data_IF_867937975414
#
_entry.id   IF_867937975414
#
_cell.length_a   1.000
_cell.length_b   1.000
_cell.length_c   1.000
_cell.angle_alpha   90.00
_cell.angle_beta   90.00
_cell.angle_gamma   90.00
#
_symmetry.space_group_name_H-M   'P 1'
#
loop_
_entity.id
_entity.type
_entity.pdbx_description
1 polymer ?
#
# COMPACT_ATOMS: atom_id res chain seq x y z
N UNK A 1 1.90 -31.89 11.32
CA UNK A 1 1.56 -30.67 11.20
C UNK A 1 -0.22 -30.62 11.82
N UNK A 2 -1.12 -31.44 10.20
CA UNK A 2 -2.23 -30.84 10.70
C UNK A 2 -2.60 -31.66 12.20
N UNK A 3 -2.21 -32.93 12.43
CA UNK A 3 -2.65 -33.22 14.05
C UNK A 3 -1.24 -32.64 15.31
N UNK A 4 -0.49 -31.95 14.89
CA UNK A 4 0.24 -31.10 16.02
C UNK A 4 -0.97 -30.17 16.27
N UNK A 5 -1.63 -29.44 15.03
CA UNK A 5 -2.36 -28.17 15.17
C UNK A 5 -3.61 -28.33 16.04
N UNK A 6 -4.06 -29.69 16.15
CA UNK A 6 -5.38 -30.95 16.41
C UNK A 6 -5.01 -31.19 17.64
N UNK A 7 -4.04 -31.54 18.32
CA UNK A 7 -3.39 -31.42 19.69
C UNK A 7 -3.24 -30.59 20.31
N UNK A 8 -3.61 -29.38 19.91
CA UNK A 8 -3.63 -27.96 20.80
C UNK A 8 -5.03 -27.34 21.19
N UNK A 9 -6.09 -28.20 20.94
CA UNK A 9 -7.42 -27.66 21.34
C UNK A 9 -8.12 -29.13 20.88
N UNK A 10 -8.73 -29.68 22.03
CA UNK A 10 -10.45 -30.12 21.95
C UNK A 10 -11.15 -30.19 20.86
N UNK A 11 -11.57 -28.94 20.64
CA UNK A 11 -12.02 -28.78 19.63
C UNK A 11 -11.67 -28.99 17.93
N UNK A 12 -10.48 -29.43 17.95
CA UNK A 12 -10.17 -29.61 16.69
C UNK A 12 -9.50 -31.21 16.44
N UNK A 13 -10.17 -31.50 15.34
CA UNK A 13 -10.09 -32.61 15.00
C UNK A 13 -9.72 -33.23 13.41
N UNK A 14 -8.95 -34.16 13.21
CA UNK A 14 -7.99 -34.49 11.40
C UNK A 14 -9.41 -35.58 10.95
N UNK A 15 -9.26 -35.72 10.09
CA UNK A 15 -10.24 -36.60 9.51
C UNK A 15 -9.49 -37.49 8.11
N UNK A 16 -8.73 -38.24 7.87
CA UNK A 16 -8.08 -38.58 6.76
C UNK A 16 -9.31 -39.48 5.39
N UNK A 17 -9.30 -38.52 4.66
CA UNK A 17 -10.18 -38.77 3.32
C UNK A 17 -9.90 -39.60 2.19
N UNK A 18 -10.35 -40.26 1.46
CA UNK A 18 -9.60 -40.58 0.15
C UNK A 18 -9.60 -39.61 -0.62
N UNK A 19 -8.64 -39.35 -1.14
CA UNK A 19 -8.10 -38.38 -2.22
C UNK A 19 -7.22 -38.34 -2.82
N UNK A 20 -7.03 -37.65 -4.24
CA UNK A 20 -5.62 -37.55 -4.78
C UNK A 20 -4.57 -36.37 -4.69
N UNK A 21 -3.75 -36.92 -3.68
CA UNK A 21 -2.77 -35.68 -3.80
C UNK A 21 -2.56 -35.08 -2.47
N UNK A 22 -2.04 -34.02 -2.15
CA UNK A 22 -2.11 -33.46 -0.61
C UNK A 22 -3.43 -32.09 -0.81
N UNK A 23 -3.83 -32.19 -0.52
CA UNK A 23 -5.47 -31.11 0.03
C UNK A 23 -6.05 -31.46 1.13
N UNK A 24 -6.38 -30.37 1.74
CA UNK A 24 -7.32 -30.69 2.77
C UNK A 24 -8.17 -29.64 2.99
N UNK A 25 -9.63 -29.91 3.67
CA UNK A 25 -10.42 -28.92 3.51
C UNK A 25 -10.97 -28.47 4.66
N UNK A 26 -11.49 -27.17 5.17
CA UNK A 26 -11.94 -27.17 6.71
C UNK A 26 -13.23 -27.34 6.93
N UNK A 27 -13.98 -28.46 7.92
CA UNK A 27 -15.29 -27.84 7.96
C UNK A 27 -15.23 -27.37 9.30
N UNK A 28 -16.60 -27.18 9.63
CA UNK A 28 -17.01 -26.49 10.69
C UNK A 28 -18.54 -27.52 11.32
N UNK A 29 -18.48 -28.33 11.96
CA UNK A 29 -19.30 -28.92 12.44
C UNK A 29 -19.72 -29.98 11.77
N UNK A 30 -19.00 -30.49 10.72
CA UNK A 30 -19.25 -31.29 9.49
C UNK A 30 -19.46 -30.79 8.47
N UNK A 31 -19.96 -29.25 8.39
CA UNK A 31 -20.46 -28.87 6.73
C UNK A 31 -18.82 -28.34 6.14
N UNK A 32 -19.06 -28.04 4.73
CA UNK A 32 -17.88 -27.67 4.32
C UNK A 32 -18.04 -25.98 4.27
N UNK A 33 -17.12 -25.43 4.93
CA UNK A 33 -16.38 -23.98 5.22
C UNK A 33 -16.13 -22.77 3.87
N UNK A 34 -15.64 -23.90 2.75
CA UNK A 34 -15.38 -23.66 1.78
C UNK A 34 -13.79 -23.12 1.46
N UNK A 35 -13.05 -23.59 2.93
CA UNK A 35 -12.02 -22.87 2.99
C UNK A 35 -10.65 -24.32 2.48
N UNK A 36 -9.72 -24.02 1.47
CA UNK A 36 -9.52 -25.58 1.11
C UNK A 36 -7.57 -25.28 0.92
N UNK A 37 -7.03 -25.95 1.18
CA UNK A 37 -5.17 -25.87 0.74
C UNK A 37 -5.44 -27.17 -0.28
N UNK A 38 -4.08 -26.50 -0.80
CA UNK A 38 -3.65 -27.83 -2.21
C UNK A 38 -2.20 -27.46 -1.81
N UNK A 39 -1.35 -28.16 -0.37
CA UNK A 39 -0.33 -28.46 -0.10
C UNK A 39 -0.45 -28.18 1.13
N UNK A 40 1.05 -28.34 1.83
CA UNK A 40 1.04 -27.94 3.65
C UNK A 40 1.41 -26.40 3.66
N UNK A 41 -0.07 -25.86 4.13
CA UNK A 41 0.49 -24.60 4.30
C UNK A 41 1.58 -24.10 5.62
N UNK A 42 3.09 -24.45 4.78
CA UNK A 42 4.36 -24.13 6.10
C UNK A 42 4.64 -22.87 6.25
N UNK A 43 5.90 -22.54 6.34
CA UNK A 43 6.67 -21.16 6.73
C UNK A 43 5.70 -19.82 7.17
N UNK A 44 5.64 -19.07 5.84
CA UNK A 44 4.80 -18.38 5.58
C UNK A 44 3.27 -18.30 6.19
N UNK A 45 2.74 -19.09 5.13
CA UNK A 45 1.23 -19.80 5.50
C UNK A 45 1.00 -20.31 6.81
N UNK A 46 1.81 -21.15 7.48
CA UNK A 46 1.40 -21.37 8.61
C UNK A 46 -0.07 -20.95 9.71
N UNK A 47 0.95 -19.21 9.53
CA UNK A 47 -0.86 -17.95 10.19
C UNK A 47 -2.00 -18.36 9.05
N UNK A 48 -1.86 -18.36 8.49
CA UNK A 48 -3.02 -18.50 7.36
C UNK A 48 -4.13 -19.73 7.34
N UNK A 49 -3.66 -20.43 8.22
CA UNK A 49 -4.23 -21.81 8.68
C UNK A 49 -5.25 -21.43 9.63
N UNK A 50 -4.09 -21.00 10.95
CA UNK A 50 -4.31 -20.74 12.10
C UNK A 50 -5.55 -19.61 12.07
N UNK A 51 -5.09 -18.74 11.34
CA UNK A 51 -5.90 -17.69 11.14
C UNK A 51 -7.58 -18.12 10.55
N UNK A 52 -7.09 -19.25 9.69
CA UNK A 52 -8.50 -19.38 9.17
C UNK A 52 -9.76 -20.32 10.17
N UNK A 53 -8.94 -20.94 11.22
CA UNK A 53 -9.40 -21.64 11.84
C UNK A 53 -10.64 -20.92 12.64
N UNK A 54 -9.55 -19.82 13.58
CA UNK A 54 -9.96 -18.62 14.36
C UNK A 54 -10.91 -17.86 13.80
N UNK A 55 -10.97 -17.68 12.32
CA UNK A 55 -12.32 -17.14 12.12
C UNK A 55 -13.55 -17.62 12.20
N UNK A 56 -13.19 -18.94 11.83
CA UNK A 56 -14.58 -19.94 11.96
C UNK A 56 -15.17 -20.29 13.46
N UNK A 57 -14.00 -20.06 14.34
CA UNK A 57 -14.58 -20.55 15.63
C UNK A 57 -15.48 -18.46 16.41
N UNK A 58 -15.30 -17.76 15.18
CA UNK A 58 -15.67 -16.56 15.82
C UNK A 58 -14.56 -15.86 16.87
N UNK A 59 -13.39 -16.21 16.84
CA UNK A 59 -12.28 -15.70 17.71
C UNK A 59 -10.89 -14.83 17.12
N UNK A 60 -11.00 -15.21 15.36
CA UNK A 60 -10.18 -14.60 14.91
C UNK A 60 -10.50 -12.67 14.84
N UNK A 61 -9.16 -12.08 14.88
CA UNK A 61 -9.30 -10.67 14.75
C UNK A 61 -8.55 -9.63 13.85
N UNK A 62 -8.73 -10.49 12.72
CA UNK A 62 -8.39 -9.32 11.26
C UNK A 62 -9.71 -9.75 10.42
N UNK A 63 -10.62 -9.84 11.03
CA UNK A 63 -12.24 -8.90 10.72
C UNK A 63 -12.08 -7.28 10.32
N UNK A 64 -12.33 -6.95 9.03
CA UNK A 64 -12.63 -5.46 9.29
C UNK A 64 -13.62 -4.69 10.02
N UNK A 65 -13.94 -4.16 10.09
CA UNK A 65 -15.80 -3.48 10.56
C UNK A 65 -16.91 -4.02 9.68
N UNK A 66 -17.64 -4.09 10.84
CA UNK A 66 -19.36 -4.59 9.88
C UNK A 66 -19.73 -3.83 8.72
N UNK A 67 -19.75 -2.68 7.98
CA UNK A 67 -19.44 -1.66 7.14
C UNK A 67 -18.84 -2.76 6.11
N UNK A 68 -17.94 -2.99 5.97
CA UNK A 68 -16.84 -4.23 5.11
C UNK A 68 -17.26 -5.36 5.22
N UNK A 69 -17.82 -5.96 6.08
CA UNK A 69 -18.16 -7.33 6.38
C UNK A 69 -19.35 -7.35 5.19
N UNK A 70 -20.03 -6.44 5.85
CA UNK A 70 -21.46 -6.53 4.61
C UNK A 70 -21.34 -6.16 3.73
N UNK A 71 -19.80 -5.35 2.80
CA UNK A 71 -19.89 -5.46 1.83
C UNK A 71 -19.41 -6.91 0.90
N UNK A 72 -18.74 -7.73 1.54
CA UNK A 72 -18.18 -8.86 1.49
C UNK A 72 -19.82 -10.00 1.16
N UNK A 73 -20.43 -9.40 2.18
CA UNK A 73 -21.48 -9.87 1.99
C UNK A 73 -22.49 -9.73 0.94
N UNK A 74 -22.48 -8.59 0.35
CA UNK A 74 -23.30 -8.28 -0.66
C UNK A 74 -22.67 -8.57 -2.17
N UNK A 75 -21.76 -9.18 -2.23
CA UNK A 75 -20.89 -9.83 -3.19
C UNK A 75 -21.76 -10.94 -4.07
N UNK A 76 -22.63 -10.71 -5.34
CA UNK A 76 -22.90 -11.41 -5.87
C UNK A 76 -22.34 -12.95 -6.14
N UNK A 77 -22.60 -13.93 -5.61
CA UNK A 77 -22.01 -15.45 -5.75
C UNK A 77 -23.03 -16.39 -7.23
N UNK A 78 -22.22 -17.51 -7.06
CA UNK A 78 -21.22 -18.10 -6.41
C UNK A 78 -20.08 -17.21 -6.89
N UNK A 79 -19.04 -17.87 -5.80
CA UNK A 79 -17.05 -17.09 -6.24
C UNK A 79 -16.36 -18.41 -5.69
N UNK A 80 -15.94 -18.66 -6.93
CA UNK A 80 -14.55 -19.71 -6.83
C UNK A 80 -13.11 -18.83 -7.24
N UNK A 81 -12.26 -18.78 -5.85
CA UNK A 81 -10.88 -18.27 -6.02
C UNK A 81 -10.08 -19.43 -5.87
N UNK A 82 -9.06 -19.64 -6.59
CA UNK A 82 -7.74 -19.70 -6.44
C UNK A 82 -6.71 -19.22 -6.28
N UNK A 83 -5.53 -19.20 -4.96
CA UNK A 83 -4.78 -18.20 -4.99
C UNK A 83 -3.44 -19.10 -5.13
N UNK A 84 -2.48 -18.92 -6.11
CA UNK A 84 -1.32 -19.47 -6.27
C UNK A 84 0.09 -18.97 -5.43
N UNK A 85 0.45 -19.78 -4.41
CA UNK A 85 1.51 -19.08 -3.27
C UNK A 85 2.86 -20.04 -3.40
N UNK A 86 3.51 -19.18 -3.04
CA UNK A 86 4.84 -19.66 -2.48
C UNK A 86 5.07 -19.66 -1.17
N UNK A 87 5.59 -20.98 -0.08
CA UNK A 87 5.53 -20.84 1.06
C UNK A 87 6.97 -19.68 1.77
N UNK A 88 7.93 -19.38 0.72
CA UNK A 88 8.91 -18.11 1.26
C UNK A 88 8.49 -16.72 0.42
N UNK A 89 7.42 -16.81 0.19
CA UNK A 89 6.71 -15.60 -0.18
C UNK A 89 6.25 -15.02 0.90
N UNK A 90 6.51 -13.42 1.19
CA UNK A 90 6.19 -12.55 2.41
C UNK A 90 5.12 -11.36 2.22
N UNK A 91 4.51 -11.82 1.24
CA UNK A 91 3.33 -11.67 0.82
C UNK A 91 2.22 -12.23 0.41
N UNK A 92 2.26 -13.08 0.05
CA UNK A 92 0.94 -14.00 0.07
C UNK A 92 0.51 -14.62 1.56
N UNK A 93 0.75 -14.44 2.39
CA UNK A 93 -0.05 -15.10 3.77
C UNK A 93 -1.16 -13.55 3.66
N UNK A 94 -0.70 -12.53 3.37
CA UNK A 94 -1.74 -11.42 3.29
C UNK A 94 -2.94 -10.93 2.39
N UNK A 95 -2.72 -12.09 0.96
CA UNK A 95 -4.04 -12.21 0.59
C UNK A 95 -4.78 -13.37 1.01
N UNK A 96 -3.94 -14.51 1.06
CA UNK A 96 -4.74 -15.86 1.25
C UNK A 96 -5.72 -15.64 2.69
N UNK A 97 -5.38 -14.76 3.88
CA UNK A 97 -5.35 -14.50 4.86
C UNK A 97 -6.88 -13.69 4.33
N UNK A 98 -6.55 -12.49 3.92
CA UNK A 98 -7.83 -11.74 3.35
C UNK A 98 -9.02 -12.34 2.62
N UNK A 99 -8.73 -13.48 1.52
CA UNK A 99 -9.87 -14.24 1.24
C UNK A 99 -9.96 -15.26 1.91
N UNK A 100 -9.49 -15.55 2.74
CA UNK A 100 -9.92 -16.86 3.97
C UNK A 100 -10.92 -16.18 4.71
N UNK A 101 -10.70 -14.93 4.94
CA UNK A 101 -11.88 -14.26 6.11
C UNK A 101 -12.73 -13.85 4.86
N UNK A 102 -13.17 -13.33 4.20
CA UNK A 102 -13.95 -13.16 3.09
C UNK A 102 -15.09 -14.24 3.43
N UNK A 103 -14.65 -15.42 2.56
CA UNK A 103 -15.02 -16.92 2.52
C UNK A 103 -15.65 -17.49 3.93
N UNK A 104 -15.68 -16.46 4.95
CA UNK A 104 -16.42 -17.64 6.57
C UNK A 104 -17.09 -16.36 6.58
N UNK A 105 -17.25 -15.00 5.67
CA UNK A 105 -18.56 -13.98 5.51
C UNK A 105 -19.42 -14.19 4.04
N UNK A 106 -19.34 -14.68 3.49
CA UNK A 106 -20.41 -15.15 1.85
C UNK A 106 -20.08 -16.51 1.77
N UNK A 107 -21.77 -16.96 2.07
CA UNK A 107 -21.96 -18.40 2.39
C UNK A 107 -21.95 -18.88 0.26
N UNK A 108 -21.08 -18.25 -0.35
CA UNK A 108 -21.43 -18.75 -1.76
C UNK A 108 -19.81 -18.77 -2.27
N UNK A 109 -18.68 -17.89 -1.06
CA UNK A 109 -17.56 -17.76 -1.45
C UNK A 109 -16.87 -19.16 -1.06
N UNK A 110 -15.68 -19.58 -2.13
CA UNK A 110 -15.04 -20.57 -1.61
C UNK A 110 -13.68 -19.82 -2.00
N UNK A 111 -12.62 -20.69 -1.42
CA UNK A 111 -11.43 -20.05 -1.57
C UNK A 111 -10.28 -21.35 -1.42
N UNK A 112 -9.48 -21.62 -1.98
CA UNK A 112 -8.14 -22.65 -2.79
C UNK A 112 -7.10 -21.86 -2.57
N UNK A 113 -6.48 -22.14 -1.43
CA UNK A 113 -4.65 -21.83 -1.37
C UNK A 113 -3.78 -23.28 -1.92
N UNK A 114 -3.24 -22.41 -3.23
CA UNK A 114 -2.19 -24.13 -3.93
C UNK A 114 -0.74 -23.50 -3.96
N UNK A 115 -0.45 -24.36 -3.24
CA UNK A 115 1.29 -24.54 -3.42
C UNK A 115 1.50 -24.76 -4.64
N UNK A 116 2.23 -23.70 -5.26
CA UNK A 116 2.64 -23.40 -6.50
C UNK A 116 3.95 -24.33 -6.55
N UNK A 117 5.00 -25.02 -5.56
CA UNK A 117 5.96 -25.93 -6.06
C UNK A 117 5.89 -26.85 -6.15
N UNK A 118 4.37 -27.43 -5.20
CA UNK A 118 3.59 -28.76 -5.55
C UNK A 118 3.02 -28.64 -6.97
N UNK A 119 2.61 -27.93 -7.52
CA UNK A 119 1.28 -27.70 -8.55
C UNK A 119 2.22 -26.90 -9.84
N UNK A 120 3.51 -27.49 -9.95
CA UNK A 120 4.05 -26.65 -11.03
C UNK A 120 3.58 -27.03 -12.66
N UNK A 121 2.79 -27.85 -12.95
CA UNK A 121 2.04 -28.14 -14.25
C UNK A 121 1.14 -26.96 -14.32
N UNK A 122 -0.20 -26.49 -13.30
CA UNK A 122 -0.73 -25.71 -13.36
C UNK A 122 -0.16 -24.43 -13.38
N UNK A 123 0.90 -24.04 -13.03
CA UNK A 123 1.72 -23.01 -12.94
C UNK A 123 2.03 -22.54 -14.08
N UNK A 124 2.82 -23.65 -14.82
CA UNK A 124 2.93 -23.08 -16.34
C UNK A 124 2.24 -22.85 -16.88
N UNK A 125 0.81 -24.19 -17.13
CA UNK A 125 -0.35 -23.91 -17.51
C UNK A 125 -0.98 -22.67 -17.43
N UNK A 126 -1.38 -22.26 -16.89
CA UNK A 126 -1.48 -21.01 -16.09
C UNK A 126 -0.60 -19.68 -16.65
N UNK A 127 0.72 -19.78 -17.08
CA UNK A 127 1.84 -18.92 -17.16
C UNK A 127 1.46 -17.87 -15.86
N UNK A 128 2.01 -18.29 -14.98
CA UNK A 128 2.10 -17.71 -13.78
C UNK A 128 3.39 -16.50 -13.35
N UNK A 129 3.80 -15.75 -13.53
CA UNK A 129 4.69 -15.74 -13.56
C UNK A 129 5.54 -14.31 -12.09
N UNK A 130 4.27 -14.37 -11.12
CA UNK A 130 4.56 -13.86 -10.11
C UNK A 130 3.46 -14.19 -8.66
N UNK A 131 3.92 -14.85 -7.82
CA UNK A 131 3.17 -15.22 -6.21
C UNK A 131 2.65 -13.72 -5.07
N UNK A 132 1.87 -13.39 -4.94
CA UNK A 132 0.36 -14.70 -4.46
C UNK A 132 -0.34 -14.00 -6.03
N UNK A 133 -0.68 -15.46 -7.02
CA UNK A 133 -1.99 -14.71 -7.94
C UNK A 133 -3.32 -15.73 -7.92
N UNK A 134 -4.06 -14.56 -7.85
CA UNK A 134 -5.21 -14.73 -7.27
C UNK A 134 -5.96 -15.08 -8.94
N UNK A 135 -7.03 -16.24 -8.92
CA UNK A 135 -7.71 -16.48 -10.31
C UNK A 135 -9.33 -16.66 -9.30
N UNK A 136 -10.23 -16.01 -10.07
CA UNK A 136 -11.51 -15.81 -9.63
C UNK A 136 -12.18 -16.98 -10.97
N UNK A 137 -12.99 -17.97 -10.65
CA UNK A 137 -13.34 -18.59 -11.77
C UNK A 137 -12.19 -19.10 -13.10
N UNK A 138 -11.53 -19.17 -13.04
CA UNK A 138 -10.14 -19.26 -13.40
C UNK A 138 -9.72 -18.37 -14.32
N UNK A 139 -9.81 -16.79 -14.27
CA UNK A 139 -9.85 -15.39 -14.95
C UNK A 139 -8.90 -15.53 -13.45
N UNK A 140 -7.51 -14.83 -14.12
CA UNK A 140 -6.77 -14.30 -13.30
C UNK A 140 -7.09 -12.54 -12.79
N UNK A 141 -7.55 -11.94 -11.81
CA UNK A 141 -7.94 -10.70 -11.09
C UNK A 141 -6.43 -10.51 -10.40
N UNK A 142 -5.73 -11.12 -9.73
CA UNK A 142 -4.54 -10.07 -8.93
C UNK A 142 -3.35 -10.60 -8.93
N UNK A 143 -2.23 -10.23 -8.62
CA UNK A 143 -0.65 -10.79 -9.23
C UNK A 143 -0.01 -9.56 -8.00
N UNK A 144 0.68 -10.75 -7.16
CA UNK A 144 1.79 -9.76 -5.97
C UNK A 144 0.81 -9.07 -4.88
N UNK A 145 1.48 -8.60 -3.99
CA UNK A 145 0.79 -7.62 -2.75
C UNK A 145 -0.67 -7.22 -2.88
N UNK A 146 -1.68 -7.43 -2.31
CA UNK A 146 -2.81 -7.14 -2.19
C UNK A 146 -3.45 -7.08 -0.50
N UNK A 147 -3.84 -5.86 -0.12
CA UNK A 147 -4.77 -6.04 0.88
C UNK A 147 -6.22 -6.30 0.59
N UNK A 148 -7.19 -6.66 1.78
CA UNK A 148 -8.25 -7.07 2.34
C UNK A 148 -9.46 -5.77 1.28
N UNK A 149 -9.42 -4.69 1.18
CA UNK A 149 -9.74 -3.46 0.66
C UNK A 149 -9.90 -3.91 -1.06
N UNK A 150 -8.40 -3.84 -1.40
CA UNK A 150 -8.24 -4.39 -2.75
C UNK A 150 -8.76 -4.97 -3.92
N UNK A 151 -8.04 -6.23 -2.45
CA UNK A 151 -9.30 -7.67 -3.09
C UNK A 151 -10.48 -7.50 -3.45
N UNK A 152 -11.11 -6.99 -2.73
CA UNK A 152 -12.51 -6.94 -2.38
C UNK A 152 -13.45 -6.11 -3.20
N UNK A 153 -12.64 -4.95 -3.27
CA UNK A 153 -12.89 -4.04 -4.57
C UNK A 153 -13.09 -4.51 -6.25
N UNK A 154 -12.11 -5.73 -6.35
CA UNK A 154 -11.53 -6.62 -7.43
C UNK A 154 -13.32 -7.62 -7.41
N UNK A 155 -12.94 -7.70 -6.61
CA UNK A 155 -14.10 -8.87 -6.73
C UNK A 155 -15.57 -8.38 -6.75
N UNK A 156 -15.68 -6.94 -5.99
CA UNK A 156 -17.63 -6.17 -6.32
C UNK A 156 -17.14 -5.57 -8.30
N UNK A 157 -16.03 -5.58 -8.69
CA UNK A 157 -15.78 -5.19 -10.19
C UNK A 157 -16.04 -6.38 -10.32
N UNK A 158 -15.75 -7.21 -10.10
CA UNK A 158 -16.24 -8.58 -11.47
C UNK A 158 -17.56 -9.84 -11.03
N UNK A 159 -17.84 -9.18 -9.75
CA UNK A 159 -19.40 -10.26 -9.67
C UNK A 159 -20.53 -9.45 -10.10
N UNK A 160 -19.89 -8.19 -9.50
CA UNK A 160 -21.41 -6.98 -8.99
C UNK A 160 -21.72 -7.04 -7.06
N UNK A 161 -22.59 -6.05 -6.79
CA UNK A 161 -22.86 -6.04 -5.77
C UNK A 161 -24.38 -6.31 -5.74
N UNK A 162 -24.93 -6.88 -4.84
CA UNK A 162 -26.64 -6.65 -4.60
C UNK A 162 -26.78 -5.43 -3.79
N UNK A 163 -27.16 -4.32 -4.46
CA UNK A 163 -27.52 -2.94 -4.24
C UNK A 163 -28.50 -3.47 -3.08
N UNK A 164 -29.53 -4.25 -2.84
CA UNK A 164 -30.64 -3.93 -2.21
C UNK A 164 -29.56 -3.89 -0.44
N UNK A 165 -28.59 -5.01 -0.25
CA UNK A 165 -27.80 -5.03 0.50
C UNK A 165 -27.15 -3.90 1.28
N UNK A 166 -26.64 -2.71 -0.01
CA UNK A 166 -25.95 -1.70 0.74
C UNK A 166 -26.70 -0.67 1.35
N UNK A 167 -25.94 -0.53 2.43
CA UNK A 167 -26.77 0.75 3.52
C UNK A 167 -26.38 2.07 2.82
N UNK A 168 -27.22 3.25 2.04
CA UNK A 168 -26.91 4.61 2.28
C UNK A 168 -26.90 4.92 3.96
N UNK A 169 -25.50 5.53 4.63
CA UNK A 169 -25.62 6.31 5.22
C UNK A 169 -24.97 7.11 5.36
N UNK A 170 -25.13 8.13 6.25
CA UNK A 170 -24.74 9.42 6.50
C UNK A 170 -23.92 8.98 7.95
N UNK A 171 -22.79 9.50 8.02
CA UNK A 171 -21.96 9.35 9.04
C UNK A 171 -21.51 11.05 9.49
N UNK A 172 -21.89 11.84 10.86
CA UNK A 172 -21.32 12.91 11.61
C UNK A 172 -20.12 12.71 12.35
N UNK A 173 -19.47 13.83 11.76
CA UNK A 173 -17.86 14.11 13.10
C UNK A 173 -17.98 15.41 12.23
N UNK A 174 -17.10 15.70 13.31
CA UNK A 174 -16.25 17.25 13.60
C UNK A 174 -15.19 17.03 12.96
N UNK A 175 -14.14 16.26 12.65
CA UNK A 175 -13.08 16.35 11.20
C UNK A 175 -13.10 14.66 10.81
N UNK A 176 -13.25 14.90 9.91
CA UNK A 176 -12.65 13.75 8.84
C UNK A 176 -11.39 14.07 8.52
N UNK A 177 -10.42 12.93 8.83
CA UNK A 177 -9.08 12.82 8.40
C UNK A 177 -9.02 11.49 7.17
N UNK A 178 -9.10 12.36 6.15
CA UNK A 178 -8.79 11.16 5.05
C UNK A 178 -7.07 10.63 4.66
N UNK A 179 -7.18 9.35 4.61
CA UNK A 179 -5.67 8.93 4.53
C UNK A 179 -5.49 8.30 6.19
N UNK A 180 -4.22 7.35 6.40
CA UNK A 180 -3.79 6.47 7.35
C UNK A 180 -2.80 6.36 7.47
N UNK A 181 -1.54 7.45 6.88
CA UNK A 181 -0.47 7.47 7.05
C UNK A 181 0.24 8.37 8.14
N UNK A 182 1.40 8.87 8.03
CA UNK A 182 1.65 9.49 9.70
C UNK A 182 1.04 10.25 9.57
N UNK A 183 1.23 11.81 8.53
CA UNK A 183 -0.01 12.84 8.77
C UNK A 183 -0.92 12.94 9.53
N UNK A 184 -2.11 11.65 9.01
CA UNK A 184 -3.06 10.97 8.88
C UNK A 184 -3.48 10.81 10.69
N UNK A 185 -2.60 10.13 11.01
CA UNK A 185 -2.21 9.39 12.51
C UNK A 185 -2.32 10.49 13.70
N UNK A 186 -1.20 11.25 13.08
CA UNK A 186 -1.08 12.57 13.69
C UNK A 186 -1.89 13.37 14.19
N UNK A 187 -2.62 13.80 12.49
CA UNK A 187 -4.19 15.21 12.27
C UNK A 187 -5.26 14.58 13.42
N UNK A 188 -5.17 12.83 13.15
CA UNK A 188 -6.42 12.74 14.44
C UNK A 188 -5.88 12.54 15.51
N UNK A 189 -5.10 12.10 16.20
CA UNK A 189 -4.61 12.23 17.54
C UNK A 189 -4.51 13.88 18.10
N UNK A 190 -4.32 14.56 17.29
CA UNK A 190 -4.09 16.12 17.93
C UNK A 190 -5.87 16.60 18.18
N UNK A 191 -6.47 15.98 16.55
CA UNK A 191 -7.78 16.80 17.02
C UNK A 191 -8.87 15.97 18.02
N UNK A 192 -8.48 14.26 18.11
CA UNK A 192 -9.32 14.05 19.57
C UNK A 192 -8.65 14.25 20.73
N UNK A 193 -7.50 14.77 20.60
CA UNK A 193 -7.20 15.20 22.06
C UNK A 193 -7.47 16.43 22.34
N UNK A 194 -8.19 17.41 21.19
CA UNK A 194 -9.22 18.82 21.31
C UNK A 194 -10.92 18.47 21.50
N UNK A 195 -11.06 16.97 22.05
CA UNK A 195 -12.35 16.56 22.24
C UNK A 195 -13.26 16.56 20.79
N UNK A 196 -12.95 16.59 19.81
CA UNK A 196 -13.85 16.46 18.90
C UNK A 196 -14.01 15.06 18.28
N UNK A 197 -15.19 14.72 17.84
CA UNK A 197 -15.42 13.60 17.50
C UNK A 197 -14.58 13.03 16.17
N UNK A 198 -13.80 12.68 15.71
CA UNK A 198 -13.06 12.10 14.54
C UNK A 198 -13.43 10.60 13.92
N UNK A 199 -12.89 11.01 12.30
CA UNK A 199 -12.83 9.62 11.63
C UNK A 199 -11.50 9.52 10.84
N UNK A 200 -10.72 8.49 11.12
CA UNK A 200 -9.80 8.18 10.43
C UNK A 200 -9.82 7.48 8.97
N UNK A 201 -10.85 7.91 7.40
CA UNK A 201 -11.23 7.36 6.65
C UNK A 201 -10.05 6.96 5.76
N UNK A 202 -9.52 5.30 5.27
CA UNK A 202 -8.44 5.39 4.73
C UNK A 202 -8.78 3.98 4.20
N UNK A 203 -7.92 3.88 3.00
CA UNK A 203 -7.54 2.33 2.38
C UNK A 203 -6.74 1.33 3.30
N UNK A 204 -6.13 2.07 4.14
CA UNK A 204 -4.77 1.22 5.15
C UNK A 204 -4.19 1.97 5.82
N UNK A 205 -3.96 1.56 6.89
CA UNK A 205 -2.82 2.46 8.21
C UNK A 205 -1.49 2.15 7.50
N UNK A 206 -1.07 2.99 8.10
CA UNK A 206 0.48 3.20 7.85
C UNK A 206 0.44 3.91 6.69
N UNK A 207 -0.35 3.94 5.78
CA UNK A 207 0.03 4.18 4.39
C UNK A 207 1.48 3.64 3.57
N UNK A 208 2.45 4.50 2.83
CA UNK A 208 2.72 3.81 2.09
C UNK A 208 4.50 3.53 2.82
N UNK A 209 4.13 4.28 3.93
CA UNK A 209 5.39 3.85 4.93
C UNK A 209 5.70 2.45 5.74
N UNK A 210 4.21 1.38 5.45
CA UNK A 210 4.05 -0.16 5.62
C UNK A 210 5.11 -0.69 4.74
N UNK A 211 5.39 -0.37 3.55
CA UNK A 211 6.67 -0.50 2.89
C UNK A 211 7.81 -0.70 2.58
N UNK A 212 8.24 0.14 3.91
CA UNK A 212 9.29 0.69 3.74
C UNK A 212 9.92 -0.68 4.84
N UNK A 213 11.49 -1.24 4.41
CA UNK A 213 11.90 -2.14 5.12
C UNK A 213 12.67 -1.62 6.43
N UNK A 214 13.43 -0.87 6.33
CA UNK A 214 14.30 -0.30 7.51
C UNK A 214 13.69 1.15 7.56
N UNK A 215 13.39 1.84 8.94
CA UNK A 215 13.38 3.50 9.21
C UNK A 215 14.34 3.60 10.05
N UNK A 216 15.36 4.55 10.54
CA UNK A 216 16.16 4.84 11.18
C UNK A 216 16.35 6.49 10.96
N UNK A 217 16.14 7.04 9.97
CA UNK A 217 15.93 8.70 10.09
C UNK A 217 14.46 9.08 11.38
N UNK A 218 13.59 8.34 11.72
CA UNK A 218 12.55 8.83 12.74
C UNK A 218 12.70 9.03 14.29
N UNK A 219 13.12 10.50 14.82
CA UNK A 219 13.65 11.25 15.69
C UNK A 219 12.86 10.49 17.01
N UNK A 220 14.02 10.04 17.75
CA UNK A 220 13.89 9.01 19.11
C UNK A 220 13.25 7.61 18.83
N UNK A 221 13.09 7.01 17.65
CA UNK A 221 13.08 5.76 17.20
C UNK A 221 14.25 5.14 16.31
N UNK A 222 15.29 5.13 17.06
CA UNK A 222 17.13 4.70 16.57
C UNK A 222 16.98 3.37 15.02
N UNK A 223 16.14 2.71 15.38
CA UNK A 223 15.50 1.96 14.38
C UNK A 223 14.16 1.09 14.33
N UNK A 224 13.29 0.84 13.43
CA UNK A 224 12.42 0.33 13.25
C UNK A 224 11.96 0.03 11.62
N UNK A 225 10.63 -0.86 11.37
CA UNK A 225 10.38 -1.05 10.06
C UNK A 225 9.35 -0.44 10.26
N UNK A 226 8.78 -0.24 8.88
CA UNK A 226 7.76 0.59 8.42
C UNK A 226 6.20 -0.59 8.37
N UNK A 227 6.64 -1.93 8.53
CA UNK A 227 5.20 -2.91 9.43
C UNK A 227 5.10 -2.49 10.41
N UNK A 228 5.84 -2.17 11.30
CA UNK A 228 5.90 -2.04 13.21
C UNK A 228 5.40 -0.75 13.35
N UNK A 229 6.05 0.21 12.76
CA UNK A 229 5.67 1.94 12.91
C UNK A 229 4.35 1.98 12.66
N UNK A 230 3.53 1.06 11.38
CA UNK A 230 2.34 1.38 11.11
C UNK A 230 1.32 0.72 12.13
N UNK A 231 1.96 -0.12 12.86
CA UNK A 231 1.29 -1.00 13.95
C UNK A 231 1.23 -0.04 15.27
N UNK A 232 2.47 0.43 14.87
CA UNK A 232 2.49 1.40 16.72
C UNK A 232 1.39 3.04 16.14
N UNK A 233 1.03 3.28 14.98
CA UNK A 233 0.62 4.43 14.75
C UNK A 233 -1.00 4.14 15.20
N UNK A 234 -1.17 3.11 14.59
CA UNK A 234 -2.97 2.09 14.84
C UNK A 234 -2.95 2.46 16.18
N UNK A 235 -2.03 1.50 17.09
CA UNK A 235 -2.14 1.47 18.01
C UNK A 235 -2.55 2.60 19.19
N UNK A 236 -1.62 3.62 18.93
CA UNK A 236 -1.27 5.10 19.62
C UNK A 236 -3.05 5.74 19.54
N UNK A 237 -3.47 5.90 18.02
CA UNK A 237 -4.58 6.34 17.56
C UNK A 237 -5.93 5.59 18.39
N UNK A 238 -6.01 4.42 18.62
CA UNK A 238 -6.63 3.32 19.50
C UNK A 238 -6.96 3.68 21.13
N UNK A 239 -6.10 4.11 21.60
CA UNK A 239 -5.97 4.94 22.58
C UNK A 239 -7.09 6.48 23.01
N UNK A 240 -7.42 6.48 22.08
CA UNK A 240 -8.28 8.01 21.47
C UNK A 240 -9.74 7.23 21.08
N UNK A 241 -10.97 8.13 21.41
CA UNK A 241 -12.18 7.85 20.54
C UNK A 241 -12.25 8.31 19.11
N UNK A 242 -11.24 7.55 18.31
CA UNK A 242 -11.25 7.56 16.85
C UNK A 242 -11.61 6.50 16.13
N UNK A 243 -12.85 6.72 15.46
CA UNK A 243 -13.15 5.94 14.24
C UNK A 243 -12.28 5.78 12.94
N UNK A 244 -11.36 4.78 13.18
CA UNK A 244 -10.45 4.10 12.23
C UNK A 244 -11.36 3.24 11.08
N UNK A 245 -11.46 4.10 10.30
CA UNK A 245 -12.39 3.07 9.08
C UNK A 245 -11.40 2.90 7.54
N UNK A 246 -10.77 1.50 7.62
CA UNK A 246 -9.85 1.15 6.75
C UNK A 246 -10.71 0.44 5.68
N UNK A 247 -10.43 0.34 4.53
CA UNK A 247 -10.51 -0.16 3.57
C UNK A 247 -12.04 0.21 3.01
N UNK A 248 -11.67 1.92 2.96
CA UNK A 248 -12.46 2.61 2.15
C UNK A 248 -12.00 3.50 1.02
N UNK A 249 -12.37 3.71 0.08
CA UNK A 249 -11.83 4.77 -0.95
C UNK A 249 -12.70 5.33 -1.28
N UNK A 250 -12.34 7.02 -1.18
CA UNK A 250 -13.33 7.84 -1.28
C UNK A 250 -13.01 8.13 -2.62
N UNK A 251 -14.64 8.24 -3.51
CA UNK A 251 -14.38 8.42 -4.77
C UNK A 251 -15.25 9.93 -5.50
N UNK A 252 -15.55 10.58 -4.27
CA UNK A 252 -16.66 11.47 -4.55
C UNK A 252 -16.32 12.35 -3.32
N UNK A 253 -16.35 13.87 -3.43
CA UNK A 253 -16.32 14.79 -2.48
C UNK A 253 -17.07 16.24 -3.13
N UNK A 254 -18.13 16.86 -2.15
CA UNK A 254 -19.38 17.54 -2.22
C UNK A 254 -19.26 18.80 -1.40
N UNK A 255 -19.29 20.06 -1.76
CA UNK A 255 -19.35 20.81 -0.39
C UNK A 255 -21.43 20.83 -0.14
N UNK A 256 -21.28 20.61 0.61
CA UNK A 256 -22.62 21.13 1.71
C UNK A 256 -22.64 22.37 3.00
N UNK A 257 -23.49 23.38 2.33
CA UNK A 257 -22.74 24.45 2.78
C UNK A 257 -21.58 24.72 3.20
N UNK A 258 -21.30 24.63 5.36
CA UNK A 258 -20.03 24.48 5.91
C UNK A 258 -19.80 23.32 5.65
N UNK A 259 -20.65 22.12 5.52
CA UNK A 259 -19.60 20.76 5.74
C UNK A 259 -19.57 20.31 3.99
N UNK A 260 -18.72 19.27 4.23
CA UNK A 260 -18.52 18.27 3.43
C UNK A 260 -18.74 16.64 3.36
N UNK A 261 -18.77 16.36 2.26
CA UNK A 261 -19.44 15.21 1.98
C UNK A 261 -18.60 14.60 1.67
N UNK A 262 -17.78 13.23 1.82
CA UNK A 262 -16.96 12.60 1.11
C UNK A 262 -17.95 11.13 1.36
N UNK A 263 -18.44 10.91 0.00
CA UNK A 263 -18.32 9.72 -0.36
C UNK A 263 -17.84 8.31 -0.82
N UNK A 264 -18.04 7.14 -0.98
CA UNK A 264 -17.90 6.13 -1.03
C UNK A 264 -18.33 5.69 -2.45
N UNK A 265 -17.80 4.37 -3.41
CA UNK A 265 -18.43 3.73 -4.18
C UNK A 265 -19.68 3.23 -3.66
N UNK A 266 -19.50 2.59 -2.13
CA UNK A 266 -20.46 1.74 -1.81
C UNK A 266 -21.47 2.35 -1.16
N UNK A 267 -21.84 3.31 -1.19
CA UNK A 267 -23.12 4.52 -0.54
C UNK A 267 -22.87 5.13 0.96
N UNK A 268 -21.47 4.41 1.12
CA UNK A 268 -21.10 5.01 2.97
C UNK A 268 -20.73 6.89 2.93
N UNK A 269 -21.19 7.71 3.49
CA UNK A 269 -21.55 9.09 3.10
C UNK A 269 -20.70 9.67 5.04
N UNK A 270 -19.32 10.36 4.87
CA UNK A 270 -18.93 10.78 5.86
C UNK A 270 -19.01 12.58 6.00
N UNK A 271 -19.61 13.17 6.76
CA UNK A 271 -20.17 14.59 6.41
C UNK A 271 -19.30 15.23 7.78
N UNK A 272 -18.38 16.28 7.15
CA UNK A 272 -17.70 17.33 8.59
C UNK A 272 -17.92 18.38 7.92
N UNK A 273 -17.66 19.60 9.33
CA UNK A 273 -17.39 20.72 8.74
C UNK A 273 -15.43 20.73 8.45
N UNK A 274 -15.04 20.02 8.93
CA UNK A 274 -13.44 19.63 8.62
C UNK A 274 -13.00 18.81 8.05
N UNK A 275 -12.00 18.75 7.08
CA UNK A 275 -11.71 17.91 6.25
C UNK A 275 -10.29 17.87 6.34
N UNK A 276 -9.31 17.03 6.90
CA UNK A 276 -7.89 17.10 6.73
C UNK A 276 -7.05 15.89 5.59
N UNK A 277 -6.70 16.48 4.15
CA UNK A 277 -6.61 15.71 3.52
C UNK A 277 -5.03 15.39 3.47
N UNK A 278 -4.65 13.80 3.57
CA UNK A 278 -3.91 13.54 4.14
C UNK A 278 -2.91 12.02 3.28
N UNK A 279 -3.66 12.03 2.35
CA UNK A 279 -3.67 10.62 1.52
C UNK A 279 -2.01 10.43 1.10
N UNK A 280 -1.43 11.18 0.86
CA UNK A 280 -0.15 10.82 0.60
C UNK A 280 0.20 11.35 -1.01
N UNK A 281 1.56 10.49 -1.59
CA UNK A 281 1.36 10.64 -2.66
C UNK A 281 2.30 8.91 -2.74
N UNK A 282 2.04 8.71 -4.51
CA UNK A 282 2.56 7.43 -4.80
C UNK A 282 3.36 7.71 -5.84
N UNK A 283 4.40 7.11 -5.70
CA UNK A 283 5.87 6.68 -6.59
C UNK A 283 5.56 6.49 -7.97
N UNK A 284 5.71 6.99 -9.07
CA UNK A 284 6.22 6.67 -10.24
C UNK A 284 6.43 5.47 -10.42
N UNK A 285 6.05 4.36 -11.08
CA UNK A 285 6.47 3.16 -11.39
C UNK A 285 7.06 3.27 -12.79
N UNK A 286 8.42 2.76 -13.12
CA UNK A 286 8.82 2.26 -14.44
C UNK A 286 7.64 1.84 -15.45
N UNK A 287 7.12 0.48 -14.78
CA UNK A 287 6.40 -0.59 -15.52
C UNK A 287 7.19 -1.43 -16.05
N UNK A 288 8.36 -2.56 -15.96
CA UNK A 288 9.11 -2.69 -16.47
C UNK A 288 9.52 -4.11 -15.75
N UNK A 289 9.78 -5.40 -16.41
CA UNK A 289 9.63 -6.56 -15.91
C UNK A 289 11.03 -6.62 -14.44
N UNK A 290 10.48 -7.30 -13.44
CA UNK A 290 11.78 -7.63 -12.24
C UNK A 290 11.28 -5.78 -11.34
N UNK A 291 10.55 -4.97 -11.85
CA UNK A 291 10.45 -3.71 -10.71
C UNK A 291 9.73 -4.46 -9.57
N UNK A 292 8.67 -4.86 -9.82
CA UNK A 292 7.93 -5.15 -8.61
C UNK A 292 8.72 -6.27 -8.01
N UNK A 293 8.84 -6.90 -8.34
CA UNK A 293 9.48 -8.13 -7.33
C UNK A 293 10.77 -7.89 -6.64
N UNK A 294 11.66 -6.92 -6.92
CA UNK A 294 12.64 -6.34 -5.98
C UNK A 294 12.54 -5.09 -5.31
N UNK A 295 11.21 -4.50 -5.19
CA UNK A 295 10.73 -3.50 -4.14
C UNK A 295 11.71 -4.11 -2.57
N UNK A 296 12.44 -2.96 -2.41
CA UNK A 296 12.71 -3.49 -0.78
C UNK A 296 13.50 -4.85 -0.98
N UNK A 297 14.48 -4.82 -2.32
CA UNK A 297 15.55 -5.98 -2.64
C UNK A 297 16.41 -5.72 -3.57
N UNK A 298 16.91 -3.97 -3.77
CA UNK A 298 17.13 -3.71 -4.67
C UNK A 298 16.68 -2.40 -5.52
N UNK A 299 15.17 -2.28 -5.37
CA UNK A 299 14.97 -1.32 -6.27
C UNK A 299 14.36 -0.38 -4.95
N UNK A 300 14.37 0.56 -4.76
CA UNK A 300 14.39 1.78 -3.78
C UNK A 300 13.36 3.22 -4.43
N UNK A 301 12.73 4.08 -3.71
CA UNK A 301 11.96 4.88 -4.36
C UNK A 301 12.85 6.02 -3.10
N UNK A 302 12.86 6.22 -2.46
CA UNK A 302 13.78 7.20 -0.76
C UNK A 302 15.31 7.18 -1.38
N UNK A 303 15.77 8.35 -1.76
CA UNK A 303 17.21 7.95 -1.07
C UNK A 303 18.23 8.37 -0.03
N UNK A 304 17.36 9.26 0.79
CA UNK A 304 17.24 9.36 1.84
C UNK A 304 16.87 8.50 2.81
N UNK A 305 16.02 7.47 2.91
CA UNK A 305 15.66 6.45 3.62
C UNK A 305 16.49 5.06 3.60
N UNK A 306 16.87 4.65 2.09
CA UNK A 306 17.13 3.70 1.60
C UNK A 306 18.56 3.79 0.52
N UNK A 307 19.22 4.83 1.04
CA UNK A 307 20.92 5.46 -0.01
C UNK A 307 22.10 4.68 1.23
N UNK A 308 22.01 4.65 2.94
CA UNK A 308 22.61 3.88 3.58
C UNK A 308 22.95 2.74 3.54
N UNK A 309 22.20 1.85 3.15
CA UNK A 309 22.15 0.46 2.66
C UNK A 309 22.47 0.43 1.86
N UNK A 310 23.36 1.43 0.79
CA UNK A 310 23.95 0.72 -0.56
C UNK A 310 25.69 1.67 -0.38
N UNK A 311 25.64 1.81 1.40
CA UNK A 311 26.97 2.44 1.03
C UNK A 311 28.55 1.45 0.60
N UNK A 312 29.50 2.54 -0.03
CA UNK A 312 30.19 1.52 -0.95
C UNK A 312 29.67 0.72 -2.07
N UNK A 313 28.50 0.71 -2.64
CA UNK A 313 27.90 -0.10 -3.85
C UNK A 313 27.96 0.48 -4.91
N UNK A 314 27.67 0.14 -5.95
CA UNK A 314 27.16 0.36 -7.38
C UNK A 314 25.95 0.72 -7.40
N UNK A 315 25.19 1.98 -7.95
CA UNK A 315 23.83 2.17 -7.65
C UNK A 315 23.34 2.96 -8.96
N UNK A 316 21.91 2.37 -9.41
CA UNK A 316 21.50 3.50 -10.56
C UNK A 316 20.46 4.50 -10.24
N UNK A 317 20.16 5.36 -11.10
CA UNK A 317 19.47 6.55 -10.57
C UNK A 317 18.43 6.77 -12.02
N UNK A 318 17.19 5.93 -11.71
CA UNK A 318 16.45 6.39 -12.92
C UNK A 318 15.75 7.85 -12.92
N UNK A 319 15.85 8.61 -13.52
CA UNK A 319 15.64 9.90 -13.94
C UNK A 319 16.13 10.78 -13.60
N UNK A 320 16.32 11.99 -15.04
CA UNK A 320 16.76 13.57 -15.04
C UNK A 320 16.47 15.00 -14.50
N UNK A 321 15.68 14.43 -13.77
CA UNK A 321 14.77 15.80 -13.10
C UNK A 321 15.31 16.38 -11.89
N UNK A 322 14.60 17.25 -11.43
CA UNK A 322 15.87 17.98 -9.96
C UNK A 322 15.94 16.98 -9.07
N UNK A 323 14.94 15.91 -8.66
CA UNK A 323 14.72 14.92 -7.45
C UNK A 323 15.85 14.27 -7.94
N UNK A 324 15.59 13.43 -9.14
CA UNK A 324 16.69 12.46 -9.87
C UNK A 324 18.27 12.96 -9.64
N UNK A 325 18.27 14.08 -10.23
CA UNK A 325 19.51 14.67 -9.96
C UNK A 325 20.28 14.94 -8.44
N UNK A 326 19.53 15.50 -7.76
CA UNK A 326 19.35 15.38 -6.16
C UNK A 326 20.30 14.43 -5.50
N UNK A 327 19.36 13.31 -6.16
CA UNK A 327 19.43 11.63 -5.62
C UNK A 327 20.62 11.37 -5.92
N UNK A 328 21.02 12.14 -7.16
CA UNK A 328 22.24 11.41 -8.03
C UNK A 328 23.89 12.10 -6.57
N UNK A 329 23.35 13.25 -6.62
CA UNK A 329 24.42 13.88 -5.81
C UNK A 329 24.58 13.52 -3.98
N UNK A 330 23.28 13.03 -3.58
CA UNK A 330 23.51 12.19 -2.11
C UNK A 330 24.03 11.23 -1.86
N UNK A 331 23.72 9.96 -3.39
CA UNK A 331 24.16 8.69 -3.21
C UNK A 331 25.24 8.55 -3.89
N UNK A 332 26.12 9.26 -4.24
CA UNK A 332 27.29 9.61 -4.52
C UNK A 332 28.27 10.68 -3.73
N UNK A 333 27.93 10.71 -2.39
CA UNK A 333 28.36 10.99 -0.96
C UNK A 333 28.69 9.88 -0.47
N UNK A 334 28.14 8.65 -0.70
CA UNK A 334 27.83 6.96 -0.23
C UNK A 334 28.44 5.90 -0.85
N UNK A 335 27.95 5.90 -2.07
CA UNK A 335 28.23 5.03 -3.04
C UNK A 335 29.44 4.88 -4.05
N UNK A 336 30.17 4.23 -4.20
CA UNK A 336 31.39 3.78 -5.16
C UNK A 336 31.19 4.33 -6.28
N UNK A 337 29.63 4.00 -7.10
CA UNK A 337 29.48 4.31 -8.29
C UNK A 337 28.04 4.47 -8.29
N UNK A 338 27.34 6.02 -9.15
CA UNK A 338 25.96 6.42 -9.60
C UNK A 338 25.92 6.49 -10.69
N UNK A 339 25.35 5.68 -11.46
CA UNK A 339 24.70 5.59 -12.79
C UNK A 339 23.20 6.13 -13.17
N UNK A 340 23.21 7.66 -13.62
CA UNK A 340 21.79 8.54 -13.86
C UNK A 340 21.59 7.93 -15.44
N UNK A 341 19.98 7.20 -15.12
CA UNK A 341 20.01 6.91 -16.50
C UNK A 341 18.42 7.99 -16.75
N UNK A 342 18.61 8.77 -17.90
CA UNK A 342 17.18 9.73 -18.31
C UNK A 342 17.11 9.18 -19.94
N UNK A 343 15.74 8.86 -19.62
CA UNK A 343 14.66 9.00 -21.39
C UNK A 343 14.75 9.89 -22.30
N UNK A 344 14.81 10.68 -21.36
CA UNK A 344 14.47 11.81 -22.92
C UNK A 344 16.37 12.45 -22.85
N UNK A 345 16.41 13.25 -23.98
CA UNK A 345 17.73 13.26 -24.57
C UNK A 345 18.45 13.86 -24.14
N UNK A 346 17.99 14.97 -23.34
CA UNK A 346 18.85 15.90 -21.95
C UNK A 346 18.14 15.38 -20.92
N UNK A 347 18.93 16.57 -19.28
CA UNK A 347 18.78 16.19 -18.02
C UNK A 347 17.51 17.36 -18.09
N UNK A 348 16.44 17.24 -17.21
CA UNK A 348 15.69 18.32 -16.84
C UNK A 348 15.95 19.04 -15.41
N UNK A 349 16.58 18.66 -15.01
CA UNK A 349 17.04 19.58 -13.63
C UNK A 349 17.73 20.97 -13.57
N UNK A 350 17.78 21.68 -12.99
CA UNK A 350 18.17 22.99 -12.65
C UNK A 350 20.12 22.74 -13.26
N UNK A 351 20.38 23.58 -13.76
CA UNK A 351 21.97 23.89 -14.50
C UNK A 351 22.87 23.78 -13.15
N UNK A 352 22.48 24.44 -12.04
CA UNK A 352 23.24 24.02 -10.40
C UNK A 352 23.46 22.79 -10.25
N UNK A 353 22.77 22.12 -10.57
CA UNK A 353 22.24 20.59 -9.62
C UNK A 353 23.27 20.01 -10.94
N UNK A 354 23.00 20.04 -12.68
CA UNK A 354 23.59 19.06 -13.38
C UNK A 354 25.17 19.53 -13.62
N UNK A 355 25.37 20.78 -13.20
CA UNK A 355 27.04 20.80 -13.22
C UNK A 355 27.71 20.44 -12.09
N UNK A 356 26.75 20.20 -10.80
CA UNK A 356 27.24 19.73 -9.59
C UNK A 356 27.36 17.62 -9.41
N UNK A 357 26.21 17.34 -10.43
CA UNK A 357 26.50 15.87 -10.69
C UNK A 357 27.47 15.68 -11.50
N UNK A 358 27.60 16.10 -12.93
CA UNK A 358 29.30 16.45 -13.56
C UNK A 358 30.23 16.24 -13.25
N UNK A 359 30.53 17.29 -11.86
CA UNK A 359 31.86 17.18 -11.21
C UNK A 359 32.14 16.23 -10.21
N UNK A 360 31.45 15.23 -10.33
CA UNK A 360 31.80 14.11 -9.24
C UNK A 360 32.24 12.62 -10.06
N UNK A 361 33.76 12.66 -9.38
CA UNK A 361 34.19 11.69 -10.63
C UNK A 361 33.76 10.22 -10.29
N UNK A 362 32.28 9.58 -9.72
CA UNK A 362 31.90 8.70 -9.24
C UNK A 362 30.19 8.52 -10.07
N UNK A 363 29.99 9.32 -10.65
CA UNK A 363 28.78 9.67 -11.36
C UNK A 363 28.63 9.71 -12.78
N UNK A 364 28.33 8.93 -13.38
CA UNK A 364 28.32 8.65 -14.98
C UNK A 364 26.54 8.78 -15.26
N UNK A 365 26.39 10.03 -16.17
CA UNK A 365 25.17 10.26 -16.70
C UNK A 365 25.06 10.24 -17.83
N UNK A 366 23.83 8.95 -18.39
CA UNK A 366 23.37 8.36 -19.69
C UNK A 366 21.78 8.92 -20.01
N UNK A 367 21.54 10.11 -21.29
CA UNK A 367 20.75 10.54 -21.48
C UNK A 367 20.40 9.20 -22.71
N UNK A 368 18.87 9.72 -23.27
CA UNK A 368 18.33 8.38 -24.28
C UNK A 368 18.24 7.49 -23.78
N UNK A 369 18.27 7.30 -22.40
CA UNK A 369 18.05 5.55 -22.22
C UNK A 369 17.19 5.17 -21.62
N UNK A 370 16.49 4.44 -22.06
CA UNK A 370 15.23 3.43 -22.07
C UNK A 370 15.66 2.39 -20.97
N UNK A 371 15.05 2.32 -20.11
CA UNK A 371 14.70 1.07 -19.00
C UNK A 371 14.13 -0.11 -19.25
N UNK A 372 14.35 -1.26 -19.57
CA UNK A 372 13.78 -2.27 -20.12
C UNK A 372 13.35 -2.89 -19.41
N UNK A 373 14.30 -3.58 -18.15
CA UNK A 373 14.07 -4.66 -17.19
C UNK A 373 14.52 -4.73 -15.94
N UNK A 374 14.21 -5.01 -15.07
CA UNK A 374 15.01 -5.14 -13.71
C UNK A 374 15.83 -6.47 -13.33
N UNK A 375 17.08 -6.59 -13.73
CA UNK A 375 17.80 -7.59 -13.26
C UNK A 375 17.63 -7.98 -12.09
N UNK A 376 17.57 -9.21 -11.42
CA UNK A 376 17.78 -10.08 -10.12
C UNK A 376 18.24 -11.28 -10.29
N UNK A 377 18.64 -11.91 -9.35
CA UNK A 377 18.72 -13.47 -8.66
C UNK A 377 17.81 -13.79 -8.34
N UNK A 378 16.85 -14.10 -8.03
CA UNK A 378 15.84 -14.41 -7.39
C UNK A 378 15.63 -13.72 -5.42
N UNK A 379 16.79 -13.54 -4.90
CA UNK A 379 17.10 -12.97 -3.98
C UNK A 379 17.45 -10.93 -3.97
N UNK A 380 17.58 -10.50 -5.06
CA UNK A 380 18.18 -8.95 -4.78
C UNK A 380 18.31 -8.75 -6.22
N UNK A 381 18.00 -7.42 -6.76
CA UNK A 381 18.95 -6.90 -7.81
C UNK A 381 20.18 -7.28 -7.98
N UNK A 382 20.95 -7.16 -9.36
CA UNK A 382 22.03 -7.62 -9.84
C UNK A 382 22.37 -6.83 -11.14
N UNK A 383 21.00 -6.23 -11.90
CA UNK A 383 21.59 -5.25 -12.63
C UNK A 383 19.93 -4.90 -13.26
N UNK A 384 20.13 -3.55 -14.33
CA UNK A 384 19.55 -3.10 -14.87
C UNK A 384 19.59 -3.44 -16.56
N UNK A 385 18.70 -3.98 -17.45
CA UNK A 385 18.49 -4.16 -18.57
C UNK A 385 18.07 -2.16 -19.07
N UNK A 386 18.94 -1.72 -20.03
CA UNK A 386 18.75 -0.47 -20.85
C UNK A 386 19.21 -0.22 -22.45
N UNK A 387 18.34 0.60 -23.18
CA UNK A 387 18.15 0.74 -24.42
C UNK A 387 18.59 2.29 -24.64
N UNK A 388 19.78 2.29 -25.48
CA UNK A 388 20.04 3.36 -26.09
C UNK A 388 19.45 4.04 -27.49
N UNK A 389 18.29 5.14 -26.64
CA UNK A 389 17.44 5.38 -27.69
C UNK A 389 17.59 5.74 -28.63
N UNK A 390 19.00 6.28 -29.63
CA UNK A 390 19.37 7.01 -30.64
C UNK A 390 20.00 5.63 -31.09
N UNK A 391 21.16 4.52 -30.60
CA UNK A 391 21.50 3.49 -31.65
C UNK A 391 20.57 2.60 -31.64
N UNK A 392 19.08 2.07 -30.66
CA UNK A 392 19.01 1.20 -30.29
C UNK A 392 19.75 -0.10 -29.71
N UNK A 393 20.92 0.21 -29.18
CA UNK A 393 21.58 -0.79 -28.72
C UNK A 393 21.36 -1.26 -27.40
N UNK A 394 20.79 -2.57 -26.67
CA UNK A 394 21.09 -2.68 -25.17
C UNK A 394 21.95 -3.03 -24.35
N UNK A 395 21.75 -2.88 -23.77
CA UNK A 395 23.12 -2.85 -22.66
C UNK A 395 22.56 -3.68 -21.16
N UNK A 396 23.56 -4.27 -20.17
CA UNK A 396 23.11 -4.83 -19.05
C UNK A 396 24.03 -3.90 -18.54
N UNK A 397 23.10 -3.30 -17.36
CA UNK A 397 24.80 -2.78 -16.52
C UNK A 397 24.19 -3.35 -14.62
N UNK A 398 25.66 -3.90 -14.70
CA UNK A 398 25.24 -4.43 -13.16
C UNK A 398 25.94 -3.69 -11.95
N UNK A 399 24.96 -3.77 -11.18
CA UNK A 399 24.48 -3.03 -9.87
C UNK A 399 23.91 -3.49 -8.48
N UNK A 400 24.45 -3.00 -8.18
CA UNK A 400 22.98 -3.89 -6.55
C UNK A 400 22.19 -2.61 -6.20
N UNK A 401 21.37 -1.77 -6.57
CA UNK A 401 19.96 -1.31 -6.48
C UNK A 401 19.86 -0.40 -7.77
N UNK A 402 18.55 0.11 -7.59
CA UNK A 402 18.37 1.10 -8.32
C UNK A 402 17.10 1.91 -7.99
N UNK A 403 17.54 3.25 -7.44
CA UNK A 403 16.75 4.41 -6.99
C UNK A 403 15.87 4.77 -8.11
N UNK A 404 14.28 4.76 -8.25
CA UNK A 404 13.43 5.24 -9.50
C UNK A 404 12.62 6.78 -8.72
N UNK A 405 13.40 7.61 -9.39
CA UNK A 405 13.17 9.01 -9.37
C UNK A 405 12.21 9.77 -10.47
N UNK A 406 11.12 9.12 -11.17
CA UNK A 406 10.54 9.52 -11.99
C UNK A 406 9.45 10.38 -11.71
N UNK A 407 9.43 10.80 -10.42
CA UNK A 407 9.13 11.62 -9.89
C UNK A 407 7.50 10.82 -8.79
N UNK A 408 6.77 11.97 -7.90
CA UNK A 408 5.99 11.46 -6.98
C UNK A 408 4.56 12.00 -7.89
N UNK A 409 3.44 11.03 -7.66
CA UNK A 409 2.21 11.72 -7.87
C UNK A 409 1.02 11.59 -6.27
N UNK A 410 0.94 12.67 -6.50
CA UNK A 410 0.02 13.45 -5.23
C UNK A 410 -1.54 12.80 -5.13
N UNK A 411 -1.60 11.56 -4.07
CA UNK A 411 -2.95 11.59 -4.26
C UNK A 411 -4.30 12.17 -3.78
N UNK A 412 -4.15 13.49 -4.58
CA UNK A 412 -5.28 14.66 -4.79
C UNK A 412 -6.41 14.46 -6.09
N UNK A 413 -6.30 13.89 -6.38
CA UNK A 413 -7.41 13.56 -7.70
C UNK A 413 -8.73 13.81 -7.06
N UNK A 414 -9.52 13.24 -5.79
CA UNK A 414 -11.23 13.86 -5.69
C UNK A 414 -11.03 15.27 -5.31
N UNK A 415 -10.16 15.85 -5.11
CA UNK A 415 -10.31 17.50 -4.57
C UNK A 415 -9.82 18.26 -5.78
N UNK A 416 -9.09 17.62 -6.90
CA UNK A 416 -8.72 18.19 -8.15
C UNK A 416 -9.14 19.46 -8.34
N UNK A 417 -10.62 19.35 -8.67
CA UNK A 417 -11.92 20.81 -9.15
C UNK A 417 -12.55 21.56 -7.41
N UNK A 418 -11.86 21.06 -6.55
CA UNK A 418 -12.33 21.79 -5.53
C UNK A 418 -11.39 22.47 -4.91
N UNK A 419 -10.05 22.22 -4.30
CA UNK A 419 -9.02 22.96 -3.99
C UNK A 419 -7.82 23.19 -5.20
N UNK A 420 -7.06 24.44 -4.82
CA UNK A 420 -5.80 24.89 -5.70
C UNK A 420 -4.91 23.75 -5.45
N UNK A 421 -4.44 23.46 -6.82
CA UNK A 421 -3.61 22.06 -6.80
C UNK A 421 -1.52 22.64 -7.77
N UNK A 422 -0.75 22.38 -7.78
CA UNK A 422 -0.18 22.89 -8.31
C UNK A 422 0.05 22.00 -9.71
N UNK A 423 1.21 22.47 -10.80
CA UNK A 423 1.27 21.14 -11.48
C UNK A 423 1.46 19.38 -12.00
N UNK A 424 2.63 19.51 -10.49
CA UNK A 424 2.95 18.00 -9.97
C UNK A 424 1.20 17.28 -9.46
N UNK A 425 0.62 18.39 -9.42
CA UNK A 425 -1.10 17.57 -8.33
C UNK A 425 -1.01 17.87 -7.05
N UNK A 426 -0.03 18.58 -6.44
CA UNK A 426 0.52 18.69 -4.80
C UNK A 426 -1.04 19.64 -4.39
N UNK A 427 -1.98 19.79 -3.25
CA UNK A 427 -2.60 20.58 -2.83
C UNK A 427 -1.60 21.51 -2.57
N UNK A 428 -2.26 22.93 -2.80
CA UNK A 428 -1.82 24.18 -2.17
C UNK A 428 -2.16 24.64 -0.90
N UNK A 429 -1.02 24.84 -0.12
CA UNK A 429 -1.21 24.68 1.25
C UNK A 429 -0.11 25.90 2.06
N UNK A 430 -1.02 27.03 3.16
CA UNK A 430 -0.49 28.07 3.85
C UNK A 430 0.47 27.48 4.58
N UNK A 431 1.40 28.48 5.61
CA UNK A 431 2.17 27.81 6.53
C UNK A 431 1.23 27.36 7.54
N UNK A 432 0.24 27.35 7.77
CA UNK A 432 -1.11 26.84 8.42
C UNK A 432 -1.62 25.19 7.78
N UNK A 433 -1.18 24.85 6.95
CA UNK A 433 -1.92 24.05 6.34
C UNK A 433 -3.14 23.92 5.71
N UNK A 434 -3.94 25.65 5.64
CA UNK A 434 -5.33 25.81 4.74
C UNK A 434 -4.98 25.48 3.55
N UNK A 435 -5.93 25.34 3.20
CA UNK A 435 -6.31 25.39 1.43
C UNK A 435 -6.59 26.39 1.77
N UNK A 436 -7.23 26.41 -0.25
CA UNK A 436 -8.15 27.93 -0.51
C UNK A 436 -9.03 27.73 -0.17
N UNK A 437 -9.83 26.77 0.25
CA UNK A 437 -11.37 26.13 0.12
C UNK A 437 -11.49 26.59 1.97
N UNK A 438 -12.28 26.95 2.58
CA UNK A 438 -12.70 26.99 3.95
C UNK A 438 -12.70 25.78 4.52
N UNK A 439 -12.21 25.34 5.57
CA UNK A 439 -12.35 24.23 6.16
C UNK A 439 -11.61 22.68 5.56
N UNK A 440 -10.82 22.64 4.41
CA UNK A 440 -10.26 21.89 3.84
C UNK A 440 -9.07 21.88 4.36
N UNK A 441 -8.23 21.31 4.60
CA UNK A 441 -6.95 21.29 5.05
C UNK A 441 -5.66 20.58 4.50
N UNK A 442 -4.36 20.34 3.84
CA UNK A 442 -3.96 19.15 3.67
C UNK A 442 -2.54 19.03 4.17
N UNK A 443 -2.04 18.12 4.82
CA UNK A 443 -0.77 17.31 5.27
C UNK A 443 -0.14 16.57 4.91
N UNK A 444 1.27 16.39 4.73
CA UNK A 444 2.23 15.65 4.25
C UNK A 444 2.29 15.63 2.85
N UNK A 445 2.69 14.28 2.45
CA UNK A 445 3.27 14.23 0.81
C UNK A 445 2.22 14.82 0.10
N UNK A 446 0.67 14.77 -0.27
CA UNK A 446 -0.30 14.83 -0.59
C UNK A 446 -0.53 16.17 -1.20
N UNK A 447 0.54 17.30 -0.01
CA UNK A 447 0.28 18.79 0.13
C UNK A 447 1.87 19.59 -0.64
N UNK A 448 1.92 20.68 -1.20
CA UNK A 448 3.27 21.62 -1.03
C UNK A 448 4.06 21.58 -0.34
N UNK A 449 4.13 20.74 0.56
CA UNK A 449 4.93 20.67 1.96
C UNK A 449 6.55 20.14 1.39
N UNK A 450 7.65 21.42 1.40
CA UNK A 450 9.09 21.06 1.30
C UNK A 450 9.45 19.11 1.83
N UNK A 451 10.17 18.94 1.61
CA UNK A 451 10.96 17.31 1.85
C UNK A 451 10.32 16.52 2.50
N UNK A 452 9.60 15.25 1.76
CA UNK A 452 8.34 14.33 1.91
C UNK A 452 9.56 13.28 2.69
N UNK A 453 9.02 13.39 3.94
CA UNK A 453 9.42 12.48 5.04
C UNK A 453 8.49 12.21 6.16
N UNK A 454 8.63 11.21 6.81
CA UNK A 454 8.12 10.61 8.21
C UNK A 454 7.87 11.61 8.87
N UNK A 455 8.46 12.16 9.60
CA UNK A 455 8.60 13.40 10.61
C UNK A 455 8.02 14.75 10.17
N UNK A 456 8.51 15.41 9.08
CA UNK A 456 7.36 16.21 8.20
C UNK A 456 5.89 15.85 8.53
N UNK A 457 6.03 14.83 7.60
CA UNK A 457 4.26 14.77 7.75
C UNK A 457 3.57 14.64 8.85
N UNK A 458 4.30 13.72 9.74
CA UNK A 458 3.62 13.82 11.54
C UNK A 458 3.68 14.96 11.81
N UNK A 459 4.76 16.08 11.70
CA UNK A 459 4.35 17.53 12.33
C UNK A 459 3.15 18.55 11.66
N UNK A 460 3.49 18.06 9.97
CA UNK A 460 2.14 18.30 9.50
C UNK A 460 0.70 18.53 9.45
N UNK A 461 1.04 17.53 9.62
CA UNK A 461 -0.52 16.32 10.47
C UNK A 461 -1.17 16.90 11.26
N UNK A 462 -0.34 16.92 12.65
CA UNK A 462 -0.72 17.96 13.86
C UNK A 462 -0.98 19.21 13.72
N UNK A 463 -0.37 20.13 12.88
CA UNK A 463 -0.23 21.41 12.69
C UNK A 463 -1.59 21.54 11.79
N UNK A 464 -2.12 20.90 11.02
CA UNK A 464 -3.22 20.73 9.99
C UNK A 464 -4.79 20.55 11.17
N UNK A 465 -4.55 19.57 11.90
CA UNK A 465 -5.29 19.75 13.22
C UNK A 465 -5.54 20.75 13.86
N UNK A 466 -4.46 21.54 14.60
CA UNK A 466 -4.51 22.76 15.46
C UNK A 466 -5.25 23.98 14.55
N UNK A 467 -4.73 23.97 13.25
CA UNK A 467 -5.90 24.74 12.85
C UNK A 467 -7.06 24.78 12.56
N UNK A 468 -7.29 23.40 12.28
CA UNK A 468 -8.96 23.21 11.89
C UNK A 468 -9.72 23.49 13.48
N UNK A 469 -9.00 23.58 14.44
CA UNK A 469 -9.32 23.43 15.63
C UNK A 469 -9.93 24.87 16.11
N UNK A 470 -8.67 25.80 15.82
CA UNK A 470 -8.14 27.31 15.66
C UNK A 470 -9.66 27.95 15.17
N UNK A 471 -10.17 27.23 13.84
CA UNK A 471 -10.72 28.06 12.79
C UNK A 471 -12.00 28.00 13.31
N UNK A 472 -12.46 26.88 13.72
CA UNK A 472 -13.72 26.32 14.88
C UNK A 472 -14.03 27.24 15.88
N UNK A 473 -13.19 27.39 16.51
CA UNK A 473 -13.18 28.20 17.27
C UNK A 473 -13.65 29.59 17.03
N UNK A 474 -13.20 30.23 15.93
CA UNK A 474 -13.15 31.61 15.61
C UNK A 474 -14.06 31.45 14.24
N UNK A 475 -15.52 30.62 14.41
CA UNK A 475 -16.33 30.66 13.43
C UNK A 475 -16.27 30.62 12.04
N UNK A 476 -14.81 30.14 11.95
CA UNK A 476 -14.83 30.42 10.50
C UNK A 476 -15.56 28.67 9.94
N UNK A 477 -15.49 27.33 10.47
CA UNK A 477 -16.27 26.36 9.78
C UNK A 477 -17.14 26.23 10.99
#
# INVERSE_FOLDING_TARGET
>A
MLHDVASCSSHISVQVGDGDGLCFHILRDGEMTGISFRGIPNGHEFTSLLLAILNLDGKGKNFPDESVCRRVRALKGPVHLTTYVSLTCTNCPDVVQALNAMTTLHPQLSHVMVDGAIHQDEVNALKIQGVPAVFADGKLIHVGRGDFGQLLSKLEAEYGVDESMTEQSIKDYDVVVLGGGPAGSSAAIYSARKGLKVAVVAERIGGQVKETVGIENLISVPETTGAHLAENLRLHMQQYPISILEHRHIVKVELDGKYKLLSTATGETFRAPAVIVATGASWRRLNVPGENDYIGRGVAFCPHCDGPFYKGKHVAVVGGGNSGIEAAIDLAGICSKVTVLEFLDGLKADRVLQDKARSLSNVEIFVSSQTLEVVGNGDKVVGIRVKDRNTGEERLISLDGIFVQIGLAANSAVFRDMVETNRPGEIVIDTHCRTNVAGIYAAGDVSTVPYKQIIISMGEGAKAALSAFEDRVRGVI
#
